data_IF_263443030022
#
_entry.id   IF_263443030022
#
_cell.length_a   1.000
_cell.length_b   1.000
_cell.length_c   1.000
_cell.angle_alpha   90.00
_cell.angle_beta   90.00
_cell.angle_gamma   90.00
#
_symmetry.space_group_name_H-M   'P 1'
#
loop_
_entity.id
_entity.type
_entity.pdbx_description
1 polymer ?
#
# COMPACT_ATOMS: atom_id res chain seq x y z
N UNK A 1 7.33 2.99 -19.11
CA UNK A 1 7.50 3.85 -17.87
C UNK A 1 5.98 4.09 -17.54
N UNK A 2 5.64 3.49 -16.09
CA UNK A 2 4.52 4.03 -15.54
C UNK A 2 4.32 6.03 -15.27
N UNK A 3 3.29 6.21 -15.92
CA UNK A 3 3.59 7.75 -15.50
C UNK A 3 2.79 8.11 -14.79
N UNK A 4 3.11 9.50 -13.71
CA UNK A 4 2.51 10.11 -12.75
C UNK A 4 1.14 11.12 -13.18
N UNK A 5 0.00 10.24 -13.01
CA UNK A 5 -0.53 11.15 -12.66
C UNK A 5 -1.08 12.49 -11.88
N UNK A 6 -0.61 13.71 -12.69
CA UNK A 6 -0.34 15.13 -11.57
C UNK A 6 -2.14 15.22 -11.08
N UNK A 7 -2.94 14.92 -11.49
CA UNK A 7 -4.15 14.87 -11.10
C UNK A 7 -4.61 14.28 -9.71
N UNK A 8 -3.84 13.19 -9.51
CA UNK A 8 -4.45 12.42 -8.19
C UNK A 8 -3.11 12.39 -7.36
N UNK A 9 -2.61 13.15 -7.84
CA UNK A 9 -0.94 13.41 -6.32
C UNK A 9 -0.41 12.70 -6.17
N UNK A 10 0.24 11.66 -7.43
CA UNK A 10 0.57 10.44 -6.95
C UNK A 10 2.53 10.90 -6.93
N UNK A 11 3.32 10.80 -6.01
CA UNK A 11 4.10 11.02 -5.71
C UNK A 11 4.69 9.45 -4.99
N UNK A 12 5.52 8.51 -5.49
CA UNK A 12 6.46 7.26 -5.37
C UNK A 12 7.40 7.68 -4.22
N UNK A 13 7.22 7.30 -3.07
CA UNK A 13 8.32 6.82 -2.12
C UNK A 13 9.37 6.14 -1.99
N UNK A 14 10.15 6.32 -2.40
CA UNK A 14 11.41 5.02 -2.91
C UNK A 14 12.40 4.79 -1.96
N UNK A 15 12.57 5.43 -0.96
CA UNK A 15 13.49 5.35 0.12
C UNK A 15 13.40 4.26 0.89
N UNK A 16 14.13 3.14 1.19
CA UNK A 16 13.51 1.92 1.62
C UNK A 16 13.59 1.93 3.44
N UNK A 17 14.15 2.75 3.95
CA UNK A 17 14.53 3.53 5.29
C UNK A 17 13.18 3.60 5.30
N UNK A 18 12.78 5.13 4.79
CA UNK A 18 11.68 5.73 5.41
C UNK A 18 9.89 4.73 5.65
N UNK A 19 10.43 3.95 4.49
CA UNK A 19 9.34 3.27 4.30
C UNK A 19 9.11 2.15 5.08
N UNK A 20 10.17 1.84 5.72
CA UNK A 20 10.20 0.51 7.20
C UNK A 20 10.11 1.63 8.58
N UNK A 21 10.62 2.85 8.27
CA UNK A 21 10.06 3.71 9.68
C UNK A 21 8.70 3.87 9.58
N UNK A 22 8.39 4.37 8.34
CA UNK A 22 6.20 4.86 8.42
C UNK A 22 5.93 3.29 9.38
N UNK A 23 6.06 2.10 8.18
CA UNK A 23 5.93 1.18 8.46
C UNK A 23 5.78 0.76 10.28
N UNK A 24 7.02 0.87 10.70
CA UNK A 24 7.20 0.53 12.16
C UNK A 24 6.72 1.57 13.17
N UNK A 25 6.21 2.99 12.63
CA UNK A 25 5.74 3.71 13.42
C UNK A 25 4.08 3.61 13.55
N UNK A 26 4.01 2.90 12.78
CA UNK A 26 2.28 2.45 11.98
C UNK A 26 1.90 1.20 13.28
N UNK A 27 2.77 0.28 13.97
CA UNK A 27 2.54 -0.86 14.38
C UNK A 27 2.08 -0.65 16.20
N UNK A 28 0.61 -1.47 15.95
CA UNK A 28 -0.16 -1.57 17.17
C UNK A 28 -0.40 -3.50 17.49
N UNK A 29 -1.19 -3.16 18.12
CA UNK A 29 -1.55 -4.68 18.95
C UNK A 29 -2.91 -5.14 18.18
N UNK A 30 -3.28 -4.31 17.29
CA UNK A 30 -4.73 -4.69 16.37
C UNK A 30 -4.19 -5.15 15.22
N UNK A 31 -5.06 -6.10 14.81
CA UNK A 31 -5.02 -7.30 13.81
C UNK A 31 -4.92 -6.48 12.18
N UNK A 32 -5.33 -5.26 11.83
CA UNK A 32 -5.76 -5.07 11.04
C UNK A 32 -4.81 -3.36 10.81
N UNK A 33 -4.30 -3.03 9.58
CA UNK A 33 -3.84 -1.78 9.10
C UNK A 33 -5.29 -0.82 8.02
N UNK A 34 -4.92 0.12 7.84
CA UNK A 34 -5.64 0.61 6.31
C UNK A 34 -4.88 1.45 5.83
N UNK A 35 -4.95 1.40 4.47
CA UNK A 35 -3.57 2.47 3.83
C UNK A 35 -4.74 2.98 2.85
N UNK A 36 -4.31 4.34 2.66
CA UNK A 36 -5.41 5.15 1.89
C UNK A 36 -3.90 5.78 0.35
N UNK A 37 -4.01 5.79 -0.65
CA UNK A 37 -3.57 5.57 -1.70
C UNK A 37 -1.46 4.79 -1.36
N UNK A 38 -2.45 3.37 -1.48
CA UNK A 38 -1.30 2.30 -1.55
C UNK A 38 -0.30 2.17 -2.97
N UNK A 39 -0.85 3.23 -4.02
CA UNK A 39 -0.34 3.34 -5.46
C UNK A 39 0.31 2.05 -5.82
N UNK A 40 1.79 1.92 -6.08
CA UNK A 40 2.51 0.84 -6.79
C UNK A 40 2.89 -0.10 -5.51
N UNK A 41 1.96 0.30 -4.13
CA UNK A 41 2.72 -0.83 -3.20
C UNK A 41 3.60 -0.73 -2.26
N UNK A 42 4.53 -0.05 -2.43
CA UNK A 42 5.88 0.17 -1.49
C UNK A 42 5.72 0.24 -0.37
N UNK A 43 4.96 0.76 0.64
CA UNK A 43 4.50 0.79 1.72
C UNK A 43 3.46 -0.32 2.00
N UNK A 44 2.90 -1.02 1.30
CA UNK A 44 1.70 -1.90 1.42
C UNK A 44 2.91 -3.11 1.60
N UNK A 45 4.07 -3.22 1.09
CA UNK A 45 4.78 -4.45 1.12
C UNK A 45 5.40 -4.63 2.45
N UNK A 46 5.50 -3.14 3.39
CA UNK A 46 6.12 -3.17 4.73
C UNK A 46 5.15 -2.93 5.80
N UNK A 47 4.17 -2.59 5.49
CA UNK A 47 2.80 -3.10 6.53
C UNK A 47 2.28 -4.66 6.49
N UNK A 48 2.09 -5.03 5.22
CA UNK A 48 1.79 -6.41 5.15
C UNK A 48 3.11 -7.76 5.54
N UNK A 49 4.00 -7.43 6.37
CA UNK A 49 4.99 -8.12 7.52
C UNK A 49 4.43 -7.52 8.87
N UNK A 50 4.19 -6.71 9.13
CA UNK A 50 3.58 -6.15 10.39
C UNK A 50 2.63 -6.49 10.82
N UNK A 51 1.44 -6.32 9.75
CA UNK A 51 -0.31 -6.51 9.96
C UNK A 51 -0.39 -7.62 9.52
N UNK A 52 -1.54 -8.49 10.37
CA UNK A 52 -2.10 -9.93 10.06
C UNK A 52 -2.99 -9.63 8.77
N UNK A 53 -3.80 -8.32 8.52
CA UNK A 53 -4.34 -7.76 7.35
C UNK A 53 -3.90 -6.23 6.83
N UNK A 54 -3.93 -5.88 5.96
CA UNK A 54 -3.65 -4.79 4.96
C UNK A 54 -5.22 -4.71 4.72
N UNK A 55 -5.78 -3.26 4.89
CA UNK A 55 -6.80 -2.84 3.80
C UNK A 55 -6.30 -1.68 3.01
N UNK A 56 -6.66 -2.21 1.79
CA UNK A 56 -5.91 -0.51 0.75
C UNK A 56 -7.07 0.45 0.26
N UNK A 57 -7.07 1.26 0.33
CA UNK A 57 -8.35 2.62 -0.62
C UNK A 57 -7.04 2.81 -1.79
N UNK A 58 -7.84 2.39 -3.15
CA UNK A 58 -7.00 3.04 -4.01
C UNK A 58 -8.07 3.67 -5.28
N UNK A 59 -7.70 4.83 -5.39
CA UNK A 59 -8.25 5.70 -6.50
C UNK A 59 -8.27 5.26 -8.11
N UNK A 60 -7.07 5.00 -8.02
CA UNK A 60 -6.85 4.46 -9.66
C UNK A 60 -7.29 3.23 -9.87
N UNK A 61 -8.45 3.30 -11.01
CA UNK A 61 -8.66 1.75 -10.77
C UNK A 61 -7.43 0.43 -11.12
N UNK A 62 -6.63 1.32 -12.44
CA UNK A 62 -5.73 0.43 -13.00
C UNK A 62 -4.62 -0.12 -11.45
N UNK A 63 -4.54 0.44 -9.98
CA UNK A 63 -3.64 0.64 -9.79
C UNK A 63 -4.38 -0.49 -8.74
N UNK A 64 -5.27 -0.12 -8.60
CA UNK A 64 -6.38 -0.81 -7.58
C UNK A 64 -6.10 -2.46 -7.90
N UNK A 65 -6.21 -2.26 -9.52
CA UNK A 65 -6.68 -3.81 -10.17
C UNK A 65 -5.37 -4.52 -9.95
N UNK A 66 -4.42 -4.04 -10.31
CA UNK A 66 -3.19 -4.61 -10.34
C UNK A 66 -2.53 -5.36 -8.78
N UNK A 67 -2.68 -4.52 -7.59
CA UNK A 67 -2.16 -4.35 -6.63
C UNK A 67 -1.92 -5.74 -6.19
N UNK A 68 -2.95 -6.24 -5.82
CA UNK A 68 -3.20 -7.94 -5.27
C UNK A 68 -2.43 -9.15 -5.93
N UNK A 69 -1.69 -8.46 -7.49
CA UNK A 69 -1.20 -9.68 -8.36
C UNK A 69 0.32 -9.06 -7.79
N UNK A 70 0.79 -8.45 -7.08
CA UNK A 70 2.11 -8.08 -6.15
C UNK A 70 2.35 -8.76 -4.99
N UNK A 71 0.96 -8.96 -4.10
CA UNK A 71 1.53 -9.90 -3.11
C UNK A 71 0.27 -11.15 -2.71
N UNK A 72 0.81 -12.45 -3.88
CA UNK A 72 0.13 -13.57 -3.95
C UNK A 72 -0.01 -14.25 -2.47
N UNK A 73 -0.83 -14.87 -1.89
CA UNK A 73 -0.39 -15.15 -0.60
C UNK A 73 -0.49 -14.48 0.39
N UNK A 74 -0.85 -13.24 0.38
CA UNK A 74 -0.99 -12.76 1.25
C UNK A 74 -2.55 -11.79 1.90
N UNK A 75 -2.54 -11.48 3.38
CA UNK A 75 -3.98 -10.80 3.42
C UNK A 75 -3.80 -9.72 3.02
N UNK A 76 -4.33 -9.06 1.55
CA UNK A 76 -4.02 -8.01 1.22
C UNK A 76 -5.83 -7.86 0.83
N UNK A 77 -6.94 -6.97 1.28
CA UNK A 77 -7.95 -6.74 0.22
C UNK A 77 -7.32 -4.98 -0.05
N UNK A 78 -8.35 -4.74 -0.94
CA UNK A 78 -8.50 -3.19 -1.82
C UNK A 78 -9.30 -3.44 -2.50
N UNK A 79 -10.15 -2.03 -2.31
CA UNK A 79 -11.21 -1.11 -2.29
C UNK A 79 -10.73 0.05 -3.22
N UNK A 80 -11.46 -0.23 -4.37
CA UNK A 80 -11.41 1.12 -5.42
C UNK A 80 -12.97 1.79 -5.37
N UNK A 81 -12.61 3.23 -5.09
CA UNK A 81 -13.33 4.43 -4.59
C UNK A 81 -12.50 5.76 -5.16
#
# INVERSE_FOLDING_TARGET
MLQNKKSLGQNWLKDRFTLEEIAESARSEVDFCVEIGPGLGTLTSSLLRRFPKVVAIEFDEKLAHNLPNSFPGKNLEVINT
#
